data_IF_061094926902
#
_entry.id   IF_061094926902
#
_cell.length_a   1.000
_cell.length_b   1.000
_cell.length_c   1.000
_cell.angle_alpha   90.00
_cell.angle_beta   90.00
_cell.angle_gamma   90.00
#
_symmetry.space_group_name_H-M   'P 1'
#
loop_
_entity.id
_entity.type
_entity.pdbx_description
1 polymer ?
#
# COMPACT_ATOMS: atom_id res chain seq x y z
N UNK A 1 33.96 -1.32 39.61
CA UNK A 1 33.99 -2.18 38.00
C UNK A 1 33.61 -3.38 38.35
N UNK A 2 31.92 -3.09 37.83
CA UNK A 2 31.27 -4.66 37.46
C UNK A 2 30.04 -4.67 36.64
N UNK A 3 29.67 -3.61 36.85
CA UNK A 3 28.13 -3.01 36.27
C UNK A 3 28.49 -2.50 34.48
N UNK A 4 29.56 -2.13 33.82
CA UNK A 4 29.82 -1.90 32.87
C UNK A 4 29.64 -3.38 31.86
N UNK A 5 30.13 -4.49 32.59
CA UNK A 5 30.26 -5.68 31.93
C UNK A 5 29.05 -6.40 31.32
N UNK A 6 27.77 -6.03 32.59
CA UNK A 6 26.73 -6.90 32.52
C UNK A 6 25.69 -5.90 31.12
N UNK A 7 25.89 -5.18 31.11
CA UNK A 7 25.63 -4.11 29.44
C UNK A 7 25.72 -4.71 28.60
N UNK A 8 27.49 -4.92 28.07
CA UNK A 8 27.85 -5.46 26.66
C UNK A 8 27.00 -6.66 26.18
N UNK A 9 27.08 -7.85 27.44
CA UNK A 9 26.49 -9.03 27.16
C UNK A 9 24.79 -9.08 27.02
N UNK A 10 24.37 -8.33 27.43
CA UNK A 10 22.86 -8.44 26.97
C UNK A 10 22.45 -7.29 25.39
N UNK A 11 23.49 -6.59 24.79
CA UNK A 11 23.50 -6.26 23.66
C UNK A 11 23.75 -7.10 22.95
N UNK A 12 24.28 -8.43 23.33
CA UNK A 12 25.13 -8.70 21.94
C UNK A 12 24.43 -10.03 21.82
N UNK A 13 23.62 -10.23 22.54
CA UNK A 13 22.70 -11.63 22.51
C UNK A 13 21.23 -11.14 21.51
N UNK A 14 20.82 -10.10 21.40
CA UNK A 14 19.61 -9.78 20.26
C UNK A 14 20.61 -9.59 18.56
N UNK A 15 21.53 -9.64 18.63
CA UNK A 15 22.05 -9.09 17.04
C UNK A 15 22.10 -10.20 16.01
N UNK A 16 22.43 -11.33 16.44
CA UNK A 16 22.59 -12.21 15.36
C UNK A 16 20.98 -13.13 14.34
N UNK A 17 20.35 -13.06 15.71
CA UNK A 17 18.72 -13.35 15.07
C UNK A 17 18.06 -12.31 14.54
N UNK A 18 18.33 -10.90 14.81
CA UNK A 18 17.29 -9.74 14.09
C UNK A 18 18.13 -10.04 12.80
N UNK A 19 19.30 -10.28 12.31
CA UNK A 19 18.90 -9.98 10.59
C UNK A 19 18.55 -10.74 9.82
N UNK A 20 17.83 -11.81 9.64
CA UNK A 20 17.20 -12.53 9.02
C UNK A 20 15.26 -12.47 9.25
N UNK A 21 15.31 -12.27 10.11
CA UNK A 21 13.87 -11.00 10.54
C UNK A 21 13.93 -10.12 9.57
N UNK A 22 14.84 -9.17 9.97
CA UNK A 22 14.45 -7.74 8.95
C UNK A 22 15.17 -7.78 7.52
N UNK A 23 15.55 -9.70 7.37
CA UNK A 23 15.41 -9.14 5.73
C UNK A 23 14.13 -9.87 5.18
N UNK A 24 13.52 -10.53 6.18
CA UNK A 24 11.91 -11.29 5.68
C UNK A 24 11.42 -9.99 5.71
N UNK A 25 11.29 -9.13 6.72
CA UNK A 25 10.61 -8.14 7.01
C UNK A 25 10.82 -7.15 5.67
N UNK A 26 11.87 -6.61 4.81
CA UNK A 26 12.01 -6.35 3.79
C UNK A 26 11.92 -6.94 2.74
N UNK A 27 11.80 -7.92 2.50
CA UNK A 27 11.04 -9.03 1.53
C UNK A 27 9.80 -8.41 0.85
N UNK A 28 9.09 -9.08 2.80
CA UNK A 28 7.50 -9.02 2.30
C UNK A 28 7.00 -7.43 2.20
N UNK A 29 7.58 -6.63 2.52
CA UNK A 29 7.66 -4.83 2.43
C UNK A 29 7.76 -4.59 1.03
N UNK A 30 8.68 -5.32 -0.21
CA UNK A 30 8.87 -4.76 -1.57
C UNK A 30 8.05 -5.16 -2.03
N UNK A 31 7.41 -6.90 -1.26
CA UNK A 31 6.69 -7.79 -2.14
C UNK A 31 4.82 -6.96 -1.95
N UNK A 32 4.57 -6.49 -0.86
CA UNK A 32 3.63 -5.47 -0.72
C UNK A 32 3.57 -4.34 -1.51
N UNK A 33 4.43 -3.55 -1.74
CA UNK A 33 4.48 -2.43 -1.86
C UNK A 33 4.19 -2.14 -3.51
N UNK A 34 4.98 -3.67 -4.22
CA UNK A 34 5.17 -4.28 -5.63
C UNK A 34 3.34 -4.53 -6.11
N UNK A 35 2.54 -4.84 -5.12
CA UNK A 35 1.64 -5.94 -4.83
C UNK A 35 0.74 -4.82 -5.16
N UNK A 36 0.24 -3.70 -4.10
CA UNK A 36 -0.29 -2.67 -3.90
C UNK A 36 0.03 -1.51 -5.07
N UNK A 37 1.13 -1.32 -5.97
CA UNK A 37 1.18 -0.76 -6.93
C UNK A 37 0.38 -0.86 -8.10
N UNK A 38 0.55 -2.81 -7.97
CA UNK A 38 -0.27 -3.21 -9.25
C UNK A 38 -1.78 -3.21 -9.03
N UNK A 39 -2.02 -3.27 -7.79
CA UNK A 39 -4.03 -2.89 -7.59
C UNK A 39 -4.12 -1.15 -7.78
N UNK A 40 -3.11 0.04 -7.45
CA UNK A 40 -3.31 0.98 -7.66
C UNK A 40 -3.67 1.26 -9.34
N UNK A 41 -2.34 0.58 -10.22
CA UNK A 41 -2.57 0.68 -11.37
C UNK A 41 -3.51 -0.09 -12.10
N UNK A 42 -3.86 -0.86 -11.68
CA UNK A 42 -5.91 -1.66 -12.25
C UNK A 42 -6.89 -0.56 -11.85
N UNK A 43 -7.30 -0.12 -10.78
CA UNK A 43 -7.98 0.71 -10.45
C UNK A 43 -8.10 1.64 -11.15
N UNK A 44 -6.71 2.65 -11.10
CA UNK A 44 -6.71 3.70 -12.04
C UNK A 44 -7.34 3.23 -13.53
N UNK A 45 -6.60 2.05 -14.32
CA UNK A 45 -6.68 1.77 -15.75
C UNK A 45 -8.65 2.01 -15.49
N UNK A 46 -9.38 0.93 -14.58
CA UNK A 46 -10.57 1.37 -14.74
C UNK A 46 -11.61 2.47 -14.74
N UNK A 47 -10.67 3.52 -13.03
CA UNK A 47 -11.55 4.59 -13.32
C UNK A 47 -11.38 4.94 -14.60
N UNK A 48 -10.32 5.67 -15.19
CA UNK A 48 -10.42 5.76 -16.29
C UNK A 48 -11.02 5.64 -17.02
N UNK A 49 -11.08 4.04 -17.47
CA UNK A 49 -11.97 3.51 -18.87
C UNK A 49 -13.46 3.71 -18.22
N UNK A 50 -14.28 3.86 -17.25
CA UNK A 50 -15.14 4.30 -16.77
C UNK A 50 -16.20 5.40 -17.09
N UNK A 51 -14.80 6.64 -16.91
CA UNK A 51 -14.81 7.75 -17.36
C UNK A 51 -14.80 7.84 -18.65
N UNK A 52 -13.91 7.08 -19.58
CA UNK A 52 -13.66 7.78 -20.69
C UNK A 52 -15.00 7.33 -21.78
N UNK A 53 -15.40 5.95 -21.33
CA UNK A 53 -16.58 5.39 -21.87
C UNK A 53 -17.90 5.85 -21.62
N UNK A 54 -18.23 6.56 -20.53
CA UNK A 54 -18.88 7.25 -19.73
C UNK A 54 -18.82 8.12 -20.89
N UNK A 55 -18.30 9.28 -20.82
CA UNK A 55 -17.83 10.70 -21.48
C UNK A 55 -18.54 9.99 -23.28
N UNK A 56 -17.21 8.98 -23.52
CA UNK A 56 -18.00 8.94 -25.27
C UNK A 56 -19.61 8.47 -25.41
N UNK A 57 -20.00 7.70 -24.49
CA UNK A 57 -21.15 6.82 -24.55
C UNK A 57 -22.44 7.65 -24.04
N UNK A 58 -22.07 9.18 -24.01
CA UNK A 58 -22.91 10.38 -23.91
C UNK A 58 -23.77 10.09 -22.77
N UNK A 59 -23.97 8.93 -22.05
CA UNK A 59 -24.97 8.27 -20.98
C UNK A 59 -24.22 8.40 -19.51
N UNK A 60 -23.12 9.09 -19.60
CA UNK A 60 -22.93 9.76 -18.03
C UNK A 60 -23.72 11.04 -17.94
N UNK A 61 -25.57 10.14 -16.90
CA UNK A 61 -25.69 11.15 -16.34
C UNK A 61 -25.06 10.97 -15.17
N UNK A 62 -24.32 11.70 -14.42
CA UNK A 62 -24.32 11.96 -13.20
C UNK A 62 -24.97 11.98 -11.67
N UNK A 63 -26.44 11.76 -12.82
CA UNK A 63 -27.59 11.90 -11.56
C UNK A 63 -27.88 10.54 -11.62
N UNK A 64 -27.63 9.40 -12.43
CA UNK A 64 -28.25 7.87 -11.96
C UNK A 64 -27.39 7.91 -10.62
N UNK A 65 -27.89 7.68 -9.63
CA UNK A 65 -27.22 6.99 -8.59
C UNK A 65 -26.52 5.99 -8.63
N UNK A 66 -26.80 4.90 -9.93
CA UNK A 66 -25.23 3.73 -9.42
C UNK A 66 -24.28 4.30 -10.75
N UNK A 67 -24.44 4.82 -11.08
CA UNK A 67 -22.70 5.22 -12.34
C UNK A 67 -22.12 6.26 -10.85
N UNK A 68 -22.68 6.88 -10.18
CA UNK A 68 -21.78 7.91 -9.40
C UNK A 68 -21.63 7.08 -8.57
N UNK A 69 -22.04 6.00 -7.90
CA UNK A 69 -21.74 5.50 -6.82
C UNK A 69 -21.01 4.34 -7.25
N UNK A 70 -20.97 3.86 -8.38
CA UNK A 70 -19.48 2.76 -9.20
C UNK A 70 -18.45 3.72 -9.06
N UNK A 71 -18.52 5.10 -10.07
CA UNK A 71 -17.16 6.01 -9.96
C UNK A 71 -16.61 6.56 -8.54
N UNK A 72 -17.40 6.76 -7.79
CA UNK A 72 -16.90 6.87 -6.29
C UNK A 72 -16.65 6.13 -5.37
N UNK A 73 -16.92 4.83 -5.75
CA UNK A 73 -16.51 3.95 -4.88
C UNK A 73 -15.18 2.99 -5.70
N UNK A 74 -15.12 3.26 -6.83
CA UNK A 74 -13.83 3.24 -7.36
C UNK A 74 -12.39 4.20 -7.11
N UNK A 75 -12.47 5.32 -7.21
CA UNK A 75 -12.40 6.54 -6.61
C UNK A 75 -11.58 6.41 -4.83
N UNK A 76 -12.41 5.88 -4.28
CA UNK A 76 -12.25 5.83 -3.28
C UNK A 76 -11.25 4.34 -2.48
N UNK A 77 -11.14 3.41 -3.37
CA UNK A 77 -11.18 2.24 -3.63
C UNK A 77 -9.32 2.77 -3.74
N UNK A 78 -9.15 3.40 -5.07
CA UNK A 78 -7.91 4.14 -5.64
C UNK A 78 -7.04 4.67 -4.15
N UNK A 79 -7.70 5.83 -3.31
CA UNK A 79 -7.30 6.70 -2.59
C UNK A 79 -6.85 5.76 -1.38
N UNK A 80 -7.85 4.36 -0.90
CA UNK A 80 -7.41 3.40 0.35
C UNK A 80 -6.19 3.22 -0.37
N UNK A 81 -5.94 2.53 -1.92
CA UNK A 81 -4.57 1.95 -2.22
C UNK A 81 -3.37 2.65 -2.34
N UNK A 82 -3.69 4.13 -2.21
CA UNK A 82 -3.01 5.21 -2.36
C UNK A 82 -2.11 5.19 -1.25
N UNK A 83 -3.25 5.27 -0.35
CA UNK A 83 -2.79 6.19 1.08
C UNK A 83 -2.38 4.88 2.12
N UNK A 84 -2.43 2.68 1.55
CA UNK A 84 -1.54 2.23 2.25
C UNK A 84 -0.17 2.31 1.92
N UNK A 85 -0.18 2.43 -0.01
CA UNK A 85 0.88 2.35 -0.41
C UNK A 85 1.89 3.28 0.25
N UNK A 86 1.77 4.42 0.50
CA UNK A 86 2.58 5.73 1.25
C UNK A 86 3.20 5.22 2.32
N UNK A 87 2.02 4.43 3.59
CA UNK A 87 2.03 4.40 4.60
C UNK A 87 3.57 2.86 4.67
N UNK A 88 3.17 2.54 4.17
CA UNK A 88 4.34 1.34 3.95
C UNK A 88 5.43 2.00 3.44
N UNK A 89 5.72 2.47 2.26
CA UNK A 89 6.65 3.31 2.25
C UNK A 89 7.59 3.87 3.19
N UNK A 90 6.64 4.38 4.25
CA UNK A 90 7.25 5.70 5.25
C UNK A 90 7.59 4.46 6.26
N UNK A 91 7.16 2.97 6.64
CA UNK A 91 7.38 1.89 7.49
C UNK A 91 8.30 1.54 6.68
N UNK A 92 9.20 1.64 5.64
CA UNK A 92 9.97 0.84 5.40
C UNK A 92 11.31 1.58 5.21
#
# INVERSE_FOLDING_TARGET
MRETEMKLSQLKTQWPVMSYYQRFESAVAVALTFVIGFIILVALYRLASTVFVGMLSGILDPLDQKVFQNVFGEIMTLLIALEFNHTLQYVV
#
